data_IF_193388234344
#
_entry.id   IF_193388234344
#
_cell.length_a   1.000
_cell.length_b   1.000
_cell.length_c   1.000
_cell.angle_alpha   90.00
_cell.angle_beta   90.00
_cell.angle_gamma   90.00
#
_symmetry.space_group_name_H-M   'P 1'
#
loop_
_entity.id
_entity.type
_entity.pdbx_description
1 polymer ?
#
# COMPACT_ATOMS: atom_id res chain seq x y z
N UNK A 1 -18.53 -1.55 12.47
CA UNK A 1 -17.47 -0.69 12.29
C UNK A 1 -17.44 -1.49 10.54
N UNK A 2 -16.82 -1.08 9.94
CA UNK A 2 -15.99 -1.12 8.95
C UNK A 2 -15.42 -1.12 8.61
N UNK A 3 -14.51 -2.37 8.28
CA UNK A 3 -12.48 -2.71 8.34
C UNK A 3 -12.16 -2.82 7.23
N UNK A 4 -11.22 -2.41 7.15
CA UNK A 4 -10.55 -2.45 5.51
C UNK A 4 -8.82 -2.63 5.98
N UNK A 5 -8.29 -3.65 5.28
CA UNK A 5 -6.95 -3.50 5.49
C UNK A 5 -6.10 -3.72 4.20
N UNK A 6 -4.84 -2.12 4.09
CA UNK A 6 -4.63 -2.42 3.13
C UNK A 6 -3.04 -2.86 3.07
N UNK A 7 -2.44 -3.71 2.41
CA UNK A 7 -0.71 -4.07 2.59
C UNK A 7 -0.09 -3.46 1.16
N UNK A 8 0.91 -3.13 1.50
CA UNK A 8 1.84 -2.65 0.53
C UNK A 8 3.61 -3.66 0.46
N UNK A 9 3.40 -4.27 0.20
CA UNK A 9 4.79 -5.55 -0.24
C UNK A 9 5.40 -4.59 -1.14
N UNK A 10 6.52 -4.16 -0.84
CA UNK A 10 7.29 -3.37 -1.53
C UNK A 10 9.03 -4.23 -1.42
N UNK A 11 10.23 -3.82 -2.12
CA UNK A 11 11.09 -4.73 -2.21
C UNK A 11 12.00 -4.52 -1.20
N UNK A 12 11.87 -3.30 -0.66
CA UNK A 12 12.59 -3.11 0.96
C UNK A 12 11.75 -3.45 2.04
N UNK A 13 10.46 -3.11 2.13
CA UNK A 13 9.57 -3.05 3.45
C UNK A 13 8.29 -3.36 2.82
N UNK A 14 8.05 -4.26 3.57
CA UNK A 14 6.57 -4.41 3.67
C UNK A 14 5.87 -4.00 5.11
N UNK A 15 4.68 -3.28 4.38
CA UNK A 15 4.11 -2.02 5.46
C UNK A 15 2.57 -2.41 5.45
N UNK A 16 1.92 -2.15 6.34
CA UNK A 16 0.29 -2.69 6.51
C UNK A 16 -0.60 -1.76 7.22
N UNK A 17 -1.85 -1.17 6.89
CA UNK A 17 -2.52 -0.37 7.47
C UNK A 17 -4.15 -1.32 7.95
N UNK A 18 -4.38 -0.99 9.13
CA UNK A 18 -6.10 -1.28 9.60
C UNK A 18 -6.61 0.02 9.49
N UNK A 19 -7.74 0.01 9.05
CA UNK A 19 -8.53 1.32 8.90
C UNK A 19 -9.98 0.66 9.80
N UNK A 20 -10.59 1.59 10.37
CA UNK A 20 -11.63 1.06 11.21
C UNK A 20 -12.40 2.21 10.55
N UNK A 21 -13.33 2.54 10.63
CA UNK A 21 -14.64 3.77 9.67
C UNK A 21 -14.09 5.02 9.31
N UNK A 22 -12.36 4.38 8.39
CA UNK A 22 -11.72 5.50 8.15
C UNK A 22 -10.72 6.00 8.45
N UNK A 23 -10.57 5.74 10.40
CA UNK A 23 -9.38 5.81 11.01
C UNK A 23 -8.43 5.00 10.75
N UNK A 24 -7.09 5.25 11.02
CA UNK A 24 -5.76 4.13 11.10
C UNK A 24 -5.83 3.95 12.62
N UNK A 25 -6.30 2.69 12.63
CA UNK A 25 -6.13 1.74 13.92
C UNK A 25 -5.09 0.90 14.51
N UNK A 26 -4.39 0.67 13.34
CA UNK A 26 -3.62 -0.40 13.31
C UNK A 26 -2.70 -0.31 12.38
N UNK A 27 -1.19 -0.29 12.63
CA UNK A 27 0.03 -0.56 11.67
C UNK A 27 1.03 -1.68 11.78
N UNK A 28 1.46 -2.09 10.30
CA UNK A 28 2.56 -2.98 10.39
C UNK A 28 3.75 -2.65 9.46
N UNK A 29 4.98 -2.65 10.08
CA UNK A 29 6.29 -2.52 9.04
C UNK A 29 7.09 -3.40 9.31
N UNK A 30 8.01 -4.11 8.39
CA UNK A 30 9.08 -4.82 8.60
C UNK A 30 9.66 -4.83 7.35
N UNK A 31 11.11 -5.19 7.12
CA UNK A 31 11.77 -5.35 6.09
C UNK A 31 11.34 -6.58 5.32
N UNK A 32 11.14 -6.21 4.05
CA UNK A 32 10.50 -7.44 2.90
C UNK A 32 12.25 -8.52 2.79
N UNK A 33 11.54 -9.81 3.64
CA UNK A 33 12.34 -10.59 3.69
C UNK A 33 12.77 -11.34 2.05
N UNK A 34 13.60 -12.32 2.05
CA UNK A 34 13.55 -12.57 0.84
C UNK A 34 12.24 -13.66 0.42
N UNK A 35 11.94 -14.21 1.01
CA UNK A 35 10.17 -14.54 0.48
C UNK A 35 9.45 -13.27 1.01
N UNK A 36 8.38 -12.48 0.14
CA UNK A 36 7.73 -11.09 0.26
C UNK A 36 6.76 -12.03 1.21
N UNK A 37 6.20 -13.39 0.30
CA UNK A 37 4.54 -13.57 0.82
C UNK A 37 4.25 -14.42 2.55
N UNK A 38 6.01 -14.46 2.74
CA UNK A 38 6.02 -14.56 4.71
C UNK A 38 5.63 -12.88 5.25
N UNK A 39 6.30 -11.99 4.77
CA UNK A 39 6.07 -10.83 5.65
C UNK A 39 4.17 -10.47 5.01
N UNK A 40 3.64 -10.67 3.76
CA UNK A 40 2.29 -10.52 4.12
C UNK A 40 1.69 -11.09 4.61
N UNK A 41 1.60 -12.48 4.74
CA UNK A 41 0.97 -13.64 5.95
C UNK A 41 0.93 -12.32 7.21
N UNK A 42 1.76 -12.34 7.37
CA UNK A 42 2.17 -11.92 9.17
C UNK A 42 1.82 -10.72 9.15
N UNK A 43 1.79 -8.72 8.16
CA UNK A 43 1.05 -8.54 8.34
C UNK A 43 -0.64 -8.68 8.17
N UNK A 44 -1.05 -9.57 7.59
CA UNK A 44 -2.32 -10.37 7.43
C UNK A 44 -2.92 -10.18 8.57
N UNK A 45 -2.48 -11.52 9.49
CA UNK A 45 -2.20 -11.98 10.68
C UNK A 45 -2.12 -11.01 12.00
N UNK A 46 -1.38 -10.05 12.09
CA UNK A 46 -0.82 -8.90 12.93
C UNK A 46 -2.15 -8.29 13.05
N UNK A 47 -2.58 -7.57 11.84
CA UNK A 47 -3.25 -6.45 11.45
C UNK A 47 -4.96 -6.53 11.77
N UNK A 48 -5.18 -8.15 11.42
CA UNK A 48 -6.71 -8.91 12.00
C UNK A 48 -6.93 -9.38 13.07
N UNK A 49 -6.21 -9.36 14.23
CA UNK A 49 -5.97 -9.96 15.41
C UNK A 49 -7.32 -9.44 16.23
N UNK A 50 -7.86 -10.69 16.74
CA UNK A 50 -8.86 -10.27 17.35
C UNK A 50 -9.91 -9.08 16.83
N UNK A 51 -9.90 -9.17 15.87
CA UNK A 51 -11.47 -8.61 15.10
C UNK A 51 -12.39 -9.74 14.65
N UNK A 52 -13.81 -9.20 14.92
CA UNK A 52 -15.15 -10.72 14.83
C UNK A 52 -15.30 -10.65 13.49
N UNK A 53 -14.69 -10.00 12.54
CA UNK A 53 -15.27 -9.71 11.01
C UNK A 53 -14.15 -9.62 10.33
N UNK A 54 -14.12 -10.55 9.03
CA UNK A 54 -12.63 -10.64 8.22
C UNK A 54 -12.82 -9.59 7.59
N UNK A 55 -12.03 -8.18 7.14
CA UNK A 55 -11.79 -7.07 6.63
C UNK A 55 -11.26 -7.27 5.22
N UNK A 56 -11.57 -6.44 4.43
CA UNK A 56 -11.63 -6.52 2.71
C UNK A 56 -10.37 -6.25 3.11
N UNK A 57 -9.45 -6.83 1.95
CA UNK A 57 -7.72 -6.88 2.26
C UNK A 57 -7.84 -6.29 0.74
N UNK A 58 -6.67 -4.95 0.41
CA UNK A 58 -6.21 -4.79 -0.71
C UNK A 58 -5.10 -4.90 -0.32
N UNK A 59 -3.96 -5.60 -1.42
CA UNK A 59 -3.24 -5.74 -1.73
C UNK A 59 -1.81 -4.80 -2.80
N UNK A 60 -0.93 -4.15 -2.76
CA UNK A 60 -0.04 -3.64 -3.82
C UNK A 60 1.17 -3.32 -3.47
N UNK A 61 2.44 -3.04 -4.26
CA UNK A 61 3.46 -2.86 -4.22
C UNK A 61 3.88 -4.24 -5.28
N UNK A 62 5.75 -4.59 -5.39
CA UNK A 62 5.54 -5.35 -6.44
C UNK A 62 4.95 -6.94 -6.07
N UNK A 63 4.97 -7.45 -4.42
CA UNK A 63 4.65 -8.54 -3.89
C UNK A 63 3.19 -8.91 -4.14
N UNK A 64 2.39 -7.41 -4.66
CA UNK A 64 1.10 -8.14 -4.66
C UNK A 64 0.14 -9.20 -5.50
N UNK A 65 0.95 -9.49 -6.07
CA UNK A 65 0.71 -11.22 -6.71
C UNK A 65 1.24 -12.23 -6.33
N UNK A 66 1.61 -12.28 -5.38
CA UNK A 66 2.08 -13.26 -4.39
C UNK A 66 1.52 -14.12 -3.32
N UNK A 67 0.03 -13.53 -3.30
CA UNK A 67 -0.59 -14.55 -2.48
C UNK A 67 -2.23 -14.35 -3.28
N UNK A 68 -2.82 -15.33 -2.68
CA UNK A 68 -4.08 -15.39 -3.62
C UNK A 68 -5.72 -15.16 -2.94
N UNK A 69 -5.36 -15.03 -1.45
CA UNK A 69 -6.26 -14.42 -0.43
C UNK A 69 -6.87 -12.64 -0.41
N UNK A 70 -5.77 -12.11 -1.04
CA UNK A 70 -6.25 -11.16 -0.90
C UNK A 70 -7.27 -10.42 -1.95
N UNK A 71 -8.77 -9.98 -1.37
CA UNK A 71 -9.97 -9.63 -2.11
C UNK A 71 -9.75 -8.42 -3.33
N UNK A 72 -8.58 -7.33 -2.97
CA UNK A 72 -8.17 -6.71 -4.42
C UNK A 72 -6.92 -6.58 -4.69
N UNK A 73 -5.94 -6.43 -5.46
CA UNK A 73 -4.92 -6.15 -5.95
C UNK A 73 -4.65 -5.40 -7.29
N UNK A 74 -3.82 -4.31 -6.42
CA UNK A 74 -4.13 -2.53 -7.23
C UNK A 74 -2.67 -2.28 -7.00
N UNK A 75 -2.21 -1.24 -8.34
CA UNK A 75 -0.65 -0.92 -8.15
C UNK A 75 -0.48 0.39 -7.45
N UNK A 76 0.91 0.18 -6.96
CA UNK A 76 0.90 0.80 -5.89
C UNK A 76 1.18 2.81 -6.33
N UNK A 77 1.17 3.05 -7.68
CA UNK A 77 0.43 4.21 -8.02
C UNK A 77 -0.38 5.01 -7.52
N UNK A 78 -1.29 3.63 -7.77
CA UNK A 78 -3.15 4.55 -7.32
C UNK A 78 -3.29 4.21 -5.57
N UNK A 79 -2.52 3.35 -5.17
CA UNK A 79 -2.71 3.72 -3.65
C UNK A 79 -1.57 4.53 -3.34
N UNK A 80 -0.82 5.10 -3.51
CA UNK A 80 -0.10 6.38 -3.35
C UNK A 80 -0.51 7.57 -3.66
N UNK A 81 -1.19 7.70 -4.61
CA UNK A 81 -2.15 8.53 -5.32
C UNK A 81 -3.24 9.43 -4.01
N UNK A 82 -3.87 7.62 -3.63
CA UNK A 82 -5.27 7.90 -3.04
C UNK A 82 -4.58 7.97 -1.47
N UNK A 83 -3.90 7.42 -1.00
CA UNK A 83 -2.95 7.72 0.57
C UNK A 83 -3.20 8.84 0.30
N UNK A 84 -2.11 9.32 -0.49
CA UNK A 84 -1.95 10.78 -0.06
C UNK A 84 -2.67 11.69 -0.43
N UNK A 85 -4.05 11.88 -0.77
CA UNK A 85 -5.02 12.37 -1.10
C UNK A 85 -6.00 11.90 0.31
N UNK A 86 -6.15 11.01 0.98
CA UNK A 86 -6.36 10.63 2.22
C UNK A 86 -5.74 11.40 3.42
N UNK A 87 -4.75 11.53 3.32
CA UNK A 87 -4.14 12.62 4.04
C UNK A 87 -3.64 13.78 4.09
N UNK A 88 -4.18 14.23 3.04
CA UNK A 88 -3.88 15.48 2.52
C UNK A 88 -4.52 15.82 1.01
N UNK A 89 -5.48 16.19 1.48
CA UNK A 89 -6.78 16.71 0.20
C UNK A 89 -6.40 17.69 -1.35
N UNK A 90 -5.65 18.25 -0.77
CA UNK A 90 -5.13 19.35 -1.68
C UNK A 90 -3.24 18.71 -2.80
N UNK A 91 -3.55 17.56 -2.71
CA UNK A 91 -2.39 16.83 -3.08
C UNK A 91 -2.69 17.02 -4.13
N UNK A 92 -1.45 17.31 -5.18
CA UNK A 92 -1.41 17.49 -7.10
C UNK A 92 -0.49 16.41 -7.26
N UNK A 93 0.39 16.13 -6.71
CA UNK A 93 1.89 15.41 -7.01
C UNK A 93 2.22 14.70 -5.72
N UNK A 94 2.55 13.20 -6.10
CA UNK A 94 3.26 12.02 -5.25
C UNK A 94 4.31 11.87 -6.06
N UNK A 95 5.56 12.15 -5.26
CA UNK A 95 6.79 12.01 -5.06
C UNK A 95 7.69 10.53 -4.37
N UNK A 96 6.98 9.42 -4.44
CA UNK A 96 7.48 8.37 -4.07
C UNK A 96 9.46 8.23 -4.37
N UNK A 97 9.78 7.83 -3.29
CA UNK A 97 11.45 7.41 -3.54
C UNK A 97 11.23 6.30 -2.40
N UNK A 98 11.44 5.27 -3.53
CA UNK A 98 11.56 3.20 -2.94
C UNK A 98 13.23 3.18 -2.42
N UNK A 99 13.53 1.85 -2.51
CA UNK A 99 14.65 1.51 -2.05
C UNK A 99 15.08 1.08 -3.46
N UNK A 100 14.45 0.85 -4.33
CA UNK A 100 14.96 0.33 -5.80
C UNK A 100 14.80 1.71 -7.39
N UNK A 101 13.87 2.31 -6.50
CA UNK A 101 13.03 3.03 -7.92
C UNK A 101 12.53 4.28 -7.25
N UNK A 102 12.29 5.11 -8.12
CA UNK A 102 11.48 6.36 -7.43
C UNK A 102 10.38 6.69 -8.97
N UNK A 103 9.64 7.28 -8.22
CA UNK A 103 8.00 7.64 -9.39
C UNK A 103 7.66 9.13 -8.94
N UNK A 104 7.14 9.52 -9.95
CA UNK A 104 6.28 10.87 -9.65
C UNK A 104 4.94 10.56 -10.31
N UNK A 105 4.32 11.06 -9.35
CA UNK A 105 2.72 10.61 -9.79
C UNK A 105 2.25 12.17 -9.75
N UNK A 106 0.98 12.17 -10.67
CA UNK A 106 0.13 13.33 -11.13
C UNK A 106 -0.91 13.24 -10.40
N UNK A 107 -1.77 14.31 -9.74
CA UNK A 107 -3.21 14.45 -9.64
C UNK A 107 -3.82 15.13 -10.38
N UNK A 108 -5.00 15.22 -10.51
CA UNK A 108 -6.16 16.39 -11.46
C UNK A 108 -6.99 16.79 -9.90
N UNK A 109 -7.65 18.01 -10.26
CA UNK A 109 -8.30 18.57 -9.25
C UNK A 109 -9.19 17.42 -8.27
N UNK A 110 -9.70 16.95 -8.59
CA UNK A 110 -10.69 15.65 -8.16
C UNK A 110 -9.82 14.17 -7.55
N UNK A 111 -8.60 14.39 -7.56
CA UNK A 111 -7.67 13.50 -6.78
C UNK A 111 -6.95 12.30 -8.30
N UNK A 112 -7.91 11.93 -9.47
CA UNK A 112 -7.38 10.92 -10.28
C UNK A 112 -5.91 11.32 -10.43
N UNK A 113 -5.26 9.80 -10.90
CA UNK A 113 -4.47 9.91 -11.42
C UNK A 113 -4.05 10.53 -12.76
N UNK A 114 -3.55 11.27 -13.29
CA UNK A 114 -3.35 11.86 -14.44
C UNK A 114 -2.28 10.85 -15.63
N UNK A 115 -0.84 11.11 -14.83
CA UNK A 115 0.26 10.62 -15.37
C UNK A 115 0.97 10.21 -14.18
N UNK A 116 2.22 9.43 -14.62
CA UNK A 116 3.35 8.76 -13.56
C UNK A 116 4.39 8.69 -14.49
N UNK A 117 5.40 8.90 -14.42
CA UNK A 117 6.45 8.52 -14.51
C UNK A 117 7.48 7.52 -13.65
N UNK A 118 8.73 6.80 -13.79
CA UNK A 118 9.08 5.97 -13.38
C UNK A 118 10.83 5.67 -13.40
N UNK A 119 11.47 6.11 -12.52
CA UNK A 119 13.12 5.85 -12.68
C UNK A 119 12.97 4.20 -12.24
N UNK A 120 13.51 3.20 -12.87
CA UNK A 120 13.61 1.83 -12.40
C UNK A 120 14.92 1.30 -12.61
N UNK A 121 15.93 2.15 -13.41
CA UNK A 121 17.08 1.74 -14.23
C UNK A 121 18.36 2.21 -13.74
N UNK A 122 18.37 3.67 -12.87
CA UNK A 122 19.65 3.80 -11.95
C UNK A 122 19.51 3.48 -10.43
N UNK A 123 20.16 2.77 -9.78
CA UNK A 123 20.28 2.95 -8.37
C UNK A 123 19.52 4.29 -7.65
N UNK A 124 18.76 3.92 -6.99
CA UNK A 124 18.21 5.05 -6.39
C UNK A 124 19.35 5.96 -4.85
#
# INVERSE_FOLDING_TARGET
MTYSIGIDSGSTATKGILLADGVITRRFLVPTPFRPATAITEAWETLREGLETTPFLTLTGYGRQLVDFADKQVTEISCHGLGARFLAPATRAVIDIGGQDSKVIQLDDDGNLCDFLMNDKCAA
#
